data_IF_356150435199
#
_entry.id   IF_356150435199
#
_cell.length_a   1.000
_cell.length_b   1.000
_cell.length_c   1.000
_cell.angle_alpha   90.00
_cell.angle_beta   90.00
_cell.angle_gamma   90.00
#
_symmetry.space_group_name_H-M   'P 1'
#
loop_
_entity.id
_entity.type
_entity.pdbx_description
1 polymer ?
#
# COMPACT_ATOMS: atom_id res chain seq x y z
N UNK A 1 63.39 29.63 -11.03
CA UNK A 1 62.24 29.30 -11.44
C UNK A 1 61.34 28.87 -10.20
N UNK A 2 60.99 29.16 -9.90
CA UNK A 2 59.99 28.27 -8.60
C UNK A 2 58.84 27.61 -8.76
N UNK A 3 58.89 26.04 -9.61
CA UNK A 3 57.97 25.11 -9.62
C UNK A 3 56.92 24.91 -8.39
N UNK A 4 57.58 25.01 -7.06
CA UNK A 4 56.78 24.32 -6.21
C UNK A 4 55.68 25.65 -5.56
N UNK A 5 56.18 26.66 -6.00
CA UNK A 5 55.11 28.14 -5.35
C UNK A 5 54.15 27.75 -6.79
N UNK A 6 54.44 27.33 -7.85
CA UNK A 6 53.66 27.64 -9.14
C UNK A 6 52.40 26.42 -8.85
N UNK A 7 53.22 25.61 -8.59
CA UNK A 7 51.58 24.63 -8.46
C UNK A 7 51.00 24.66 -7.21
N UNK A 8 51.67 25.40 -6.28
CA UNK A 8 50.09 25.70 -5.61
C UNK A 8 49.55 27.02 -5.61
N UNK A 9 49.84 28.00 -6.10
CA UNK A 9 49.12 28.60 -6.96
C UNK A 9 48.28 28.30 -8.03
N UNK A 10 48.34 27.41 -8.96
CA UNK A 10 47.53 26.66 -9.61
C UNK A 10 46.65 26.11 -9.22
N UNK A 11 47.10 24.79 -7.97
CA UNK A 11 46.21 24.22 -7.30
C UNK A 11 45.19 24.75 -6.51
N UNK A 12 45.50 26.22 -5.74
CA UNK A 12 44.50 27.00 -5.32
C UNK A 12 43.29 27.69 -6.33
N UNK A 13 43.84 28.05 -7.70
CA UNK A 13 43.15 28.61 -8.39
C UNK A 13 42.15 27.50 -8.65
N UNK A 14 42.63 26.27 -9.16
CA UNK A 14 41.52 25.06 -9.61
C UNK A 14 40.53 25.24 -8.51
N UNK A 15 40.83 24.82 -6.98
CA UNK A 15 39.92 24.88 -6.36
C UNK A 15 38.90 25.93 -6.24
N UNK A 16 39.49 27.20 -6.32
CA UNK A 16 38.35 27.97 -6.10
C UNK A 16 37.60 28.13 -7.40
N UNK A 17 38.04 27.55 -8.81
CA UNK A 17 37.06 27.69 -9.47
C UNK A 17 36.00 26.37 -9.66
N UNK A 18 36.58 25.64 -9.17
CA UNK A 18 35.67 24.18 -8.96
C UNK A 18 34.96 24.73 -7.79
N UNK A 19 34.97 25.28 -7.04
CA UNK A 19 34.25 25.99 -5.63
C UNK A 19 32.94 26.74 -6.36
N UNK A 20 33.04 27.68 -7.20
CA UNK A 20 32.30 28.66 -7.41
C UNK A 20 31.54 27.85 -8.59
N UNK A 21 31.78 27.06 -9.39
CA UNK A 21 30.54 26.48 -10.23
C UNK A 21 29.75 25.54 -9.16
N UNK A 22 29.89 24.64 -8.34
CA UNK A 22 29.80 23.57 -7.53
C UNK A 22 29.02 24.00 -6.42
N UNK A 23 29.24 25.50 -5.61
CA UNK A 23 28.59 25.67 -4.57
C UNK A 23 27.41 26.45 -4.75
N UNK A 24 27.33 27.33 -6.12
CA UNK A 24 26.17 27.64 -6.28
C UNK A 24 24.83 26.61 -6.86
N UNK A 25 25.42 25.09 -7.32
CA UNK A 25 25.03 24.24 -8.02
C UNK A 25 24.46 23.60 -6.61
N UNK A 26 25.28 23.26 -5.52
CA UNK A 26 24.67 22.46 -4.08
C UNK A 26 23.70 23.65 -3.29
N UNK A 27 23.91 24.68 -3.59
CA UNK A 27 23.01 25.31 -2.02
C UNK A 27 21.73 25.91 -3.13
N UNK A 28 21.68 26.12 -4.78
CA UNK A 28 20.60 26.57 -5.14
C UNK A 28 19.35 25.62 -4.96
N UNK A 29 19.47 24.68 -4.07
CA UNK A 29 18.50 23.57 -3.85
C UNK A 29 17.53 23.70 -4.93
N UNK A 30 17.53 23.35 -6.59
CA UNK A 30 16.81 23.10 -7.26
C UNK A 30 16.11 22.22 -7.75
N UNK A 31 16.02 20.61 -6.27
CA UNK A 31 15.78 20.05 -6.65
C UNK A 31 14.35 19.39 -5.44
N UNK A 32 13.82 20.72 -5.04
CA UNK A 32 12.41 20.47 -4.38
C UNK A 32 11.63 21.12 -5.04
N UNK A 33 11.22 21.59 -6.42
CA UNK A 33 10.16 21.72 -6.60
C UNK A 33 9.47 20.52 -6.28
N UNK A 34 8.62 20.68 -5.07
CA UNK A 34 7.42 19.94 -4.83
C UNK A 34 6.55 20.51 -5.18
N UNK A 35 5.76 19.76 -5.99
CA UNK A 35 4.64 19.69 -7.14
C UNK A 35 4.00 20.97 -6.90
N UNK A 36 3.92 22.27 -7.17
CA UNK A 36 3.10 23.14 -7.27
C UNK A 36 1.59 22.69 -7.09
N UNK A 37 1.49 22.97 -5.67
CA UNK A 37 0.04 23.03 -5.58
C UNK A 37 -0.75 23.52 -5.85
N UNK A 38 -0.95 23.74 -7.12
CA UNK A 38 -2.35 24.57 -7.76
C UNK A 38 -3.34 24.06 -6.93
N UNK A 39 -3.61 25.17 -6.17
CA UNK A 39 -5.13 25.71 -5.76
C UNK A 39 -6.08 25.19 -6.54
N UNK A 40 -6.40 24.29 -6.54
CA UNK A 40 -7.39 23.42 -7.12
C UNK A 40 -8.51 24.44 -6.80
N UNK A 41 -9.00 25.38 -7.34
CA UNK A 41 -10.54 26.16 -6.86
C UNK A 41 -11.71 25.37 -7.14
N UNK A 42 -11.44 24.68 -5.85
CA UNK A 42 -13.52 23.55 -6.02
C UNK A 42 -14.21 24.28 -6.12
N UNK A 43 -14.70 24.03 -6.82
CA UNK A 43 -16.26 24.92 -7.42
C UNK A 43 -17.38 24.70 -6.68
N UNK A 44 -18.36 25.57 -5.81
CA UNK A 44 -19.18 24.96 -4.96
C UNK A 44 -19.69 24.01 -5.22
N UNK A 45 -20.25 23.00 -4.24
CA UNK A 45 -21.10 22.04 -4.76
C UNK A 45 -22.58 22.16 -5.54
N UNK A 46 -22.80 21.68 -5.98
CA UNK A 46 -24.48 21.66 -6.87
C UNK A 46 -25.65 21.68 -5.81
N UNK A 47 -26.73 22.15 -5.71
CA UNK A 47 -27.82 22.25 -4.91
C UNK A 47 -28.90 20.81 -5.55
N UNK A 48 -28.91 20.01 -4.60
CA UNK A 48 -29.55 18.69 -5.17
C UNK A 48 -31.43 19.06 -4.54
N UNK A 49 -32.42 18.88 -5.58
CA UNK A 49 -33.51 18.91 -5.35
C UNK A 49 -33.96 18.01 -4.04
N UNK A 50 -34.87 18.38 -2.85
CA UNK A 50 -35.38 17.87 -2.28
C UNK A 50 -35.96 16.17 -2.50
N UNK A 51 -35.44 15.01 -2.20
CA UNK A 51 -35.85 13.69 -2.38
C UNK A 51 -36.96 13.47 -1.90
N UNK A 52 -38.10 13.34 -2.87
CA UNK A 52 -39.58 13.26 -2.74
C UNK A 52 -39.67 11.81 -2.29
N UNK A 53 -39.70 11.45 -0.52
CA UNK A 53 -39.65 10.38 -0.17
C UNK A 53 -40.70 9.71 -0.39
N UNK A 54 -40.94 8.75 -1.36
CA UNK A 54 -41.43 7.75 -1.48
C UNK A 54 -41.72 6.66 -0.72
N UNK A 55 -42.74 6.38 0.44
CA UNK A 55 -43.39 6.14 1.22
C UNK A 55 -43.50 4.23 0.82
N UNK A 56 -42.31 3.38 0.98
CA UNK A 56 -42.17 2.17 0.66
C UNK A 56 -42.97 0.99 1.52
N UNK A 57 -43.16 0.36 1.25
CA UNK A 57 -44.14 -0.94 1.54
C UNK A 57 -42.68 -1.61 2.69
N UNK A 58 -43.10 -2.25 3.57
CA UNK A 58 -42.07 -2.84 4.38
C UNK A 58 -41.89 -4.55 3.72
N UNK A 59 -40.72 -4.46 2.93
CA UNK A 59 -40.33 -5.49 2.08
C UNK A 59 -39.62 -6.76 3.47
N UNK A 60 -39.79 -7.71 3.54
CA UNK A 60 -39.59 -8.89 4.25
C UNK A 60 -38.32 -9.27 3.69
N UNK A 61 -36.97 -9.06 5.03
CA UNK A 61 -36.13 -8.72 4.81
C UNK A 61 -35.83 -10.42 4.82
N UNK A 62 -34.49 -10.75 4.49
CA UNK A 62 -33.53 -11.97 4.01
C UNK A 62 -33.40 -12.79 5.31
N UNK A 63 -32.80 -11.96 6.74
CA UNK A 63 -32.74 -12.89 7.53
C UNK A 63 -34.04 -13.33 8.11
N UNK A 64 -35.44 -12.94 8.23
CA UNK A 64 -36.48 -13.36 8.81
C UNK A 64 -37.30 -14.67 8.00
N UNK A 65 -36.52 -14.87 6.32
CA UNK A 65 -37.30 -15.94 5.91
C UNK A 65 -36.35 -17.05 5.88
N UNK A 66 -34.86 -16.68 6.57
CA UNK A 66 -33.97 -17.39 6.80
C UNK A 66 -33.91 -17.87 8.33
N UNK A 67 -34.26 -16.86 9.52
CA UNK A 67 -34.83 -17.39 10.49
C UNK A 67 -36.06 -18.21 10.69
N UNK A 68 -36.73 -18.38 9.59
CA UNK A 68 -38.28 -19.22 9.38
C UNK A 68 -37.61 -21.16 8.80
N UNK A 69 -36.55 -21.08 7.90
CA UNK A 69 -36.23 -22.30 7.60
C UNK A 69 -35.08 -22.63 8.33
N UNK A 70 -33.91 -21.91 9.34
CA UNK A 70 -34.23 -22.41 10.34
C UNK A 70 -34.37 -22.95 11.67
N UNK A 71 -35.73 -22.46 11.74
CA UNK A 71 -36.78 -22.73 12.95
C UNK A 71 -37.17 -24.61 12.26
N UNK A 72 -37.57 -24.72 11.29
CA UNK A 72 -37.55 -25.65 10.54
C UNK A 72 -37.06 -26.79 10.43
N UNK A 73 -35.46 -26.65 10.35
CA UNK A 73 -34.21 -27.67 9.98
C UNK A 73 -33.46 -28.20 11.63
N UNK A 74 -34.16 -27.97 12.45
CA UNK A 74 -33.47 -28.05 14.26
C UNK A 74 -33.89 -29.29 14.42
N UNK A 75 -34.81 -30.33 13.82
CA UNK A 75 -35.23 -31.34 14.71
C UNK A 75 -34.70 -32.76 13.63
N UNK A 76 -33.68 -32.37 12.80
CA UNK A 76 -32.99 -33.97 12.16
C UNK A 76 -31.31 -33.76 12.06
N UNK A 77 -31.29 -34.04 13.35
CA UNK A 77 -29.88 -34.65 13.88
C UNK A 77 -28.43 -34.61 13.11
N UNK A 78 -27.01 -35.22 13.57
CA UNK A 78 -26.52 -34.99 14.40
C UNK A 78 -25.14 -34.65 13.98
N UNK A 79 -23.99 -34.20 15.31
CA UNK A 79 -23.10 -34.20 14.68
C UNK A 79 -21.55 -34.74 14.22
N UNK A 80 -20.73 -34.08 13.28
CA UNK A 80 -19.63 -34.81 13.26
C UNK A 80 -18.51 -33.53 12.82
N UNK A 81 -17.37 -33.75 12.96
CA UNK A 81 -16.59 -32.81 13.18
C UNK A 81 -15.27 -32.63 11.85
N UNK A 82 -14.66 -32.04 11.68
CA UNK A 82 -13.43 -31.20 11.47
C UNK A 82 -13.12 -31.09 9.45
N UNK A 83 -12.58 -30.54 8.94
CA UNK A 83 -11.96 -30.36 8.14
C UNK A 83 -11.36 -28.87 7.75
N UNK A 84 -10.12 -28.67 8.01
CA UNK A 84 -9.09 -27.72 7.59
C UNK A 84 -9.46 -26.78 6.86
N UNK A 85 -9.38 -25.70 7.53
CA UNK A 85 -10.07 -24.44 6.58
C UNK A 85 -9.15 -24.03 5.47
N UNK A 86 -8.71 -24.44 4.50
CA UNK A 86 -8.17 -23.59 2.56
C UNK A 86 -9.37 -23.02 2.83
N UNK A 87 -8.84 -21.66 2.57
CA UNK A 87 -9.95 -20.49 1.59
C UNK A 87 -10.31 -20.95 0.31
N UNK A 88 -11.35 -21.63 0.03
CA UNK A 88 -11.88 -21.81 -0.87
C UNK A 88 -11.77 -20.54 -1.85
N UNK A 89 -11.13 -20.35 -3.28
CA UNK A 89 -11.91 -19.48 -4.16
C UNK A 89 -12.71 -19.43 -5.05
N UNK A 90 -14.02 -19.51 -3.81
CA UNK A 90 -15.57 -19.35 -4.06
C UNK A 90 -16.48 -18.88 -3.14
N UNK A 91 -16.19 -17.69 -3.00
CA UNK A 91 -16.92 -16.90 -2.80
C UNK A 91 -17.06 -15.66 -2.90
N UNK A 92 -18.21 -14.78 -2.76
CA UNK A 92 -17.62 -13.02 -2.82
C UNK A 92 -16.19 -12.44 -2.30
N UNK A 93 -15.74 -11.49 -3.77
CA UNK A 93 -14.39 -11.22 -3.24
C UNK A 93 -14.51 -10.40 -1.55
N UNK A 94 -13.90 -11.03 -1.06
CA UNK A 94 -13.83 -10.01 0.32
C UNK A 94 -12.22 -9.08 0.07
N UNK A 95 -13.10 -7.92 0.23
CA UNK A 95 -11.68 -6.73 0.18
C UNK A 95 -10.84 -6.86 1.09
N UNK A 96 -10.21 -7.96 1.27
CA UNK A 96 -9.39 -7.34 2.32
C UNK A 96 -7.92 -6.78 1.16
N UNK A 97 -7.31 -5.63 2.38
CA UNK A 97 -6.24 -4.42 1.91
C UNK A 97 -4.61 -5.00 1.90
N UNK A 98 -3.72 -5.42 1.59
CA UNK A 98 -2.67 -5.35 1.50
C UNK A 98 -2.00 -4.50 1.19
N UNK A 99 -0.74 -4.12 2.30
CA UNK A 99 0.08 -3.36 1.89
C UNK A 99 0.87 -3.95 1.05
N UNK A 100 1.60 -2.95 0.31
CA UNK A 100 2.89 -3.44 -0.56
C UNK A 100 3.95 -3.01 -0.26
N UNK A 101 5.06 -3.74 0.45
CA UNK A 101 6.01 -3.23 0.92
C UNK A 101 7.49 -2.97 -0.24
N UNK A 102 7.52 -3.69 -0.63
CA UNK A 102 8.48 -4.11 -1.83
C UNK A 102 8.61 -5.08 -3.10
N UNK A 103 8.83 -4.49 -4.14
CA UNK A 103 9.15 -5.98 -5.10
C UNK A 103 10.57 -5.90 -5.79
N UNK A 104 10.72 -6.91 -5.78
CA UNK A 104 12.34 -7.83 -5.82
C UNK A 104 12.38 -8.20 -7.14
N UNK A 105 13.46 -8.32 -7.66
CA UNK A 105 14.30 -9.41 -8.93
C UNK A 105 14.20 -10.65 -8.37
N UNK A 106 14.96 -10.85 -7.61
CA UNK A 106 15.39 -11.60 -6.79
C UNK A 106 14.47 -12.48 -5.65
N UNK A 107 14.18 -13.80 -5.78
CA UNK A 107 13.62 -14.20 -4.16
C UNK A 107 13.92 -14.41 -3.44
N UNK A 108 15.50 -14.75 -3.10
CA UNK A 108 16.20 -14.79 -1.93
C UNK A 108 16.17 -13.38 -1.07
N UNK A 109 16.21 -12.05 -2.32
CA UNK A 109 15.86 -10.99 -1.32
C UNK A 109 14.94 -10.59 -0.80
N UNK A 110 13.54 -11.05 -1.34
CA UNK A 110 12.15 -11.05 -0.85
C UNK A 110 11.86 -11.69 0.13
N UNK A 111 12.54 -12.79 0.45
CA UNK A 111 11.85 -13.74 1.49
C UNK A 111 13.07 -13.26 2.48
N UNK A 112 13.91 -12.75 2.50
CA UNK A 112 14.66 -11.98 3.86
C UNK A 112 13.37 -10.78 3.82
N UNK A 113 12.98 -9.63 2.96
CA UNK A 113 12.28 -9.01 3.88
C UNK A 113 10.75 -9.07 4.27
N UNK A 114 10.59 -10.40 3.37
CA UNK A 114 9.20 -10.93 4.05
C UNK A 114 9.00 -11.66 6.17
N UNK A 115 10.49 -12.67 6.14
CA UNK A 115 11.13 -12.79 7.21
C UNK A 115 11.21 -11.76 8.27
N UNK A 116 12.20 -10.60 7.56
CA UNK A 116 12.51 -9.53 8.98
C UNK A 116 10.47 -9.02 9.59
N UNK A 117 9.41 -8.69 8.32
CA UNK A 117 7.87 -8.58 8.97
C UNK A 117 7.56 -9.36 9.25
N UNK A 118 7.69 -10.87 9.39
CA UNK A 118 7.00 -12.03 10.15
C UNK A 118 7.82 -11.50 11.52
N UNK A 119 9.22 -11.61 11.69
CA UNK A 119 9.67 -11.35 12.76
C UNK A 119 9.08 -10.19 13.69
N UNK A 120 8.95 -8.97 12.98
CA UNK A 120 8.54 -8.09 13.26
C UNK A 120 6.87 -8.26 13.65
N UNK A 121 6.48 -8.96 13.67
CA UNK A 121 4.46 -9.50 14.05
C UNK A 121 3.75 -9.12 13.04
N UNK A 122 4.33 -9.14 11.55
CA UNK A 122 3.04 -8.28 10.97
C UNK A 122 3.10 -9.73 9.23
N UNK A 123 1.85 -10.34 9.59
CA UNK A 123 1.71 -11.47 8.48
C UNK A 123 1.62 -11.11 6.91
N UNK A 124 3.43 -11.09 6.07
CA UNK A 124 3.75 -11.04 5.08
C UNK A 124 3.89 -12.18 4.42
N UNK A 125 3.88 -12.02 3.14
CA UNK A 125 3.82 -12.91 2.21
C UNK A 125 3.72 -12.42 0.78
N UNK A 126 4.85 -13.01 0.01
CA UNK A 126 5.64 -13.35 -1.03
C UNK A 126 5.16 -13.33 -2.60
N UNK A 127 4.40 -12.64 -3.24
CA UNK A 127 3.48 -13.16 -4.66
C UNK A 127 4.71 -13.10 -5.64
N UNK A 128 4.57 -13.81 -6.47
CA UNK A 128 5.80 -14.60 -7.54
C UNK A 128 4.47 -13.55 -8.84
N UNK A 129 5.03 -12.66 -9.56
CA UNK A 129 4.45 -12.30 -10.95
C UNK A 129 5.63 -12.52 -11.78
N UNK A 130 4.89 -12.88 -12.76
CA UNK A 130 5.78 -12.74 -14.53
C UNK A 130 5.29 -11.56 -15.05
N UNK A 131 5.94 -10.98 -15.47
CA UNK A 131 5.78 -9.75 -15.83
C UNK A 131 6.66 -9.10 -17.09
N UNK A 132 5.94 -9.12 -18.32
CA UNK A 132 7.04 -9.17 -19.46
C UNK A 132 7.91 -9.93 -19.56
N UNK A 133 7.87 -11.66 -19.71
CA UNK A 133 9.02 -12.33 -19.57
C UNK A 133 10.27 -12.10 -18.08
N UNK A 134 10.27 -11.34 -17.03
CA UNK A 134 10.81 -11.39 -15.71
C UNK A 134 10.02 -11.36 -14.68
N UNK A 135 10.94 -12.58 -14.07
CA UNK A 135 10.09 -12.67 -13.23
C UNK A 135 9.95 -11.98 -11.76
N UNK A 136 9.18 -11.50 -11.50
CA UNK A 136 9.24 -10.38 -9.92
C UNK A 136 8.30 -11.16 -8.65
N UNK A 137 8.97 -10.59 -7.79
CA UNK A 137 9.09 -10.90 -6.05
C UNK A 137 8.10 -9.52 -5.55
N UNK A 138 7.03 -9.84 -5.72
CA UNK A 138 6.08 -8.39 -4.62
C UNK A 138 5.73 -8.77 -3.50
N UNK A 139 6.47 -8.78 -2.09
CA UNK A 139 6.24 -8.63 -0.96
C UNK A 139 4.99 -7.84 -0.74
N UNK A 140 4.25 -8.16 -0.10
CA UNK A 140 2.60 -7.71 0.60
C UNK A 140 2.81 -8.14 2.22
N UNK A 141 2.02 -6.71 2.96
CA UNK A 141 1.83 -7.25 4.28
C UNK A 141 -0.07 -7.46 4.34
N UNK A 142 -0.10 -8.90 4.69
CA UNK A 142 -1.67 -8.48 5.01
C UNK A 142 -2.74 -9.49 3.98
N UNK A 143 -4.01 -9.79 3.91
CA UNK A 143 -4.92 -9.58 3.69
C UNK A 143 -5.89 -9.04 4.86
N UNK A 144 -5.99 -8.47 5.40
CA UNK A 144 -6.44 -7.49 6.85
C UNK A 144 -7.96 -7.29 6.11
N UNK A 145 -9.05 -7.53 7.61
CA UNK A 145 -10.25 -6.97 6.55
C UNK A 145 -10.63 -5.43 7.15
N UNK A 146 -9.60 -5.21 8.33
CA UNK A 146 -10.55 -4.19 8.96
C UNK A 146 -8.47 -3.20 8.79
N UNK A 147 -9.41 -1.89 8.39
CA UNK A 147 -8.68 -0.62 8.45
C UNK A 147 -8.07 0.25 10.13
N UNK A 148 -8.33 -0.82 10.97
CA UNK A 148 -8.28 -0.38 12.45
C UNK A 148 -7.18 -0.48 13.30
N UNK A 149 -5.91 -1.44 12.52
CA UNK A 149 -4.62 -2.06 12.53
C UNK A 149 -3.59 -1.20 12.61
N UNK A 150 -3.85 -0.79 11.53
CA UNK A 150 -2.74 0.21 10.72
C UNK A 150 -2.62 1.78 11.99
N UNK A 151 -4.00 2.34 12.37
CA UNK A 151 -3.36 3.22 13.28
C UNK A 151 -2.85 2.75 14.73
N UNK A 152 -2.27 2.10 14.73
CA UNK A 152 -2.21 1.72 16.45
C UNK A 152 -0.42 1.23 16.29
N UNK A 153 0.35 1.86 15.06
CA UNK A 153 1.70 1.98 15.06
C UNK A 153 2.00 3.57 15.03
N UNK A 154 1.83 4.12 16.11
CA UNK A 154 2.10 5.63 16.12
C UNK A 154 3.00 5.66 17.66
#
# INVERSE_FOLDING_TARGET
MDSPLLQRIVGAVVLVALGVIFIPALLDGSGYHARQMRQIEIKPKPTFPPLSQKHVAPIISPVQKTRQQLAAKKEKQPAQPDKRARPDRAGKPIRAFALQVGTFQNNANAEKLRDKLRKAGYASFVVPVVEKDKKIYKVRIGPELEKAQLLKIN
#
